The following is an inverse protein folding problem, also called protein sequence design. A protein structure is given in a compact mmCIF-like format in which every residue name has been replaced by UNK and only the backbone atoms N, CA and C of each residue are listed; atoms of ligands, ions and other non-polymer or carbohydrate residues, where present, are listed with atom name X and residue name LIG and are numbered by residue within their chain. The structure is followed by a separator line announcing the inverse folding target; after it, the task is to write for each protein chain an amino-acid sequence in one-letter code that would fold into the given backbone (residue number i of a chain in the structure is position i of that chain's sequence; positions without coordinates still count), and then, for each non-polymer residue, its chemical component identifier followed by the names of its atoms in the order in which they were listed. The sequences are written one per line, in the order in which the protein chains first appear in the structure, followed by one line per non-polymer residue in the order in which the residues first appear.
data_IF_377812241051
#
_entry.id   IF_377812241051
#
_cell.length_a   1.000
_cell.length_b   1.000
_cell.length_c   1.000
_cell.angle_alpha   90.00
_cell.angle_beta   90.00
_cell.angle_gamma   90.00
#
_symmetry.space_group_name_H-M   'P 1'
#
loop_
_entity.id
_entity.type
_entity.pdbx_description
1 polymer ?
#
# COMPACT_ATOMS: atom_id res chain seq x y z
N UNK A 1 -1.99 -30.57 -3.49
CA UNK A 1 -1.82 -30.81 -4.56
C UNK A 1 -1.17 -30.05 -5.31
N UNK A 2 -0.39 -29.71 -5.82
CA UNK A 2 -0.05 -28.51 -6.75
C UNK A 2 -1.47 -28.31 -7.67
N UNK A 3 -2.16 -26.85 -8.15
CA UNK A 3 -2.89 -26.92 -9.13
C UNK A 3 -2.29 -25.99 -9.92
N UNK A 4 -1.36 -24.91 -9.78
CA UNK A 4 -0.77 -24.68 -10.59
C UNK A 4 0.88 -24.80 -10.99
N UNK A 5 1.54 -25.10 -9.57
CA UNK A 5 2.63 -25.51 -9.94
C UNK A 5 3.01 -26.55 -11.05
N UNK A 6 4.36 -27.13 -11.23
CA UNK A 6 4.57 -27.85 -12.07
C UNK A 6 5.84 -28.21 -12.05
N UNK A 7 6.42 -29.81 -11.95
CA UNK A 7 7.74 -30.17 -12.05
C UNK A 7 8.34 -30.31 -13.22
N UNK A 8 9.50 -29.61 -13.34
CA UNK A 8 10.84 -29.04 -14.67
C UNK A 8 11.57 -29.41 -13.96
N UNK A 9 12.31 -30.45 -15.24
CA UNK A 9 14.03 -30.63 -14.72
C UNK A 9 14.63 -29.61 -15.35
N UNK A 10 15.40 -28.86 -14.70
CA UNK A 10 16.34 -27.68 -14.48
C UNK A 10 17.77 -28.07 -15.46
N UNK A 11 17.73 -28.87 -15.50
CA UNK A 11 19.57 -29.93 -16.23
C UNK A 11 19.00 -29.77 -17.88
N UNK A 12 17.89 -29.67 -18.13
CA UNK A 12 16.90 -29.69 -19.56
C UNK A 12 16.77 -28.33 -20.32
N UNK A 13 17.71 -28.26 -20.97
CA UNK A 13 17.48 -27.17 -22.02
C UNK A 13 16.06 -27.07 -22.61
N UNK A 14 15.68 -28.39 -23.25
CA UNK A 14 14.42 -28.12 -23.60
C UNK A 14 13.13 -28.47 -23.32
N UNK A 15 13.33 -28.60 -21.82
CA UNK A 15 12.03 -28.98 -20.56
C UNK A 15 12.18 -26.98 -20.30
N UNK A 16 12.91 -26.60 -19.96
CA UNK A 16 13.07 -25.16 -19.53
C UNK A 16 12.40 -24.60 -20.69
N UNK A 17 12.94 -24.60 -21.69
CA UNK A 17 12.39 -23.69 -23.01
C UNK A 17 11.09 -23.63 -23.14
N UNK A 18 10.30 -24.74 -22.85
CA UNK A 18 9.19 -25.34 -23.37
C UNK A 18 8.12 -24.98 -22.23
N UNK A 19 8.64 -25.02 -20.56
CA UNK A 19 7.88 -24.47 -19.75
C UNK A 19 7.51 -23.12 -19.60
N UNK A 20 8.74 -22.24 -20.10
CA UNK A 20 8.69 -21.09 -20.02
C UNK A 20 7.67 -20.55 -21.16
N UNK A 21 8.06 -20.76 -22.09
CA UNK A 21 7.55 -20.80 -23.96
C UNK A 21 6.08 -21.40 -23.51
N UNK A 22 5.75 -21.79 -23.05
CA UNK A 22 3.89 -22.26 -23.19
C UNK A 22 3.27 -22.32 -21.56
N UNK A 23 3.77 -21.30 -20.92
CA UNK A 23 3.23 -20.88 -19.93
C UNK A 23 2.16 -19.99 -20.07
N UNK A 24 1.18 -20.29 -19.12
CA UNK A 24 0.00 -19.22 -19.39
C UNK A 24 0.45 -17.72 -19.21
N UNK A 25 -0.15 -16.65 -19.84
CA UNK A 25 0.40 -15.29 -19.97
C UNK A 25 -1.09 -14.70 -20.27
N UNK A 26 -0.77 -13.01 -19.49
CA UNK A 26 -1.95 -12.41 -19.60
C UNK A 26 -1.58 -10.79 -19.76
N UNK A 27 -2.11 -10.24 -21.02
CA UNK A 27 -1.82 -8.84 -21.16
C UNK A 27 -1.29 -7.81 -19.74
N UNK A 28 -1.17 -7.01 -19.89
CA UNK A 28 -0.52 -6.17 -18.49
C UNK A 28 -0.69 -4.85 -19.49
N UNK A 29 -1.48 -4.02 -18.59
CA UNK A 29 -0.81 -2.40 -18.72
C UNK A 29 -2.05 -1.96 -20.29
N UNK A 30 -1.43 -1.58 -21.47
CA UNK A 30 -2.34 -1.11 -22.56
C UNK A 30 -2.57 -1.81 -23.74
N UNK A 31 -2.02 -3.38 -23.42
CA UNK A 31 -2.43 -4.36 -24.10
C UNK A 31 -1.31 -4.65 -25.05
N UNK A 32 -0.09 -4.30 -24.97
CA UNK A 32 1.03 -4.31 -25.81
C UNK A 32 2.46 -5.61 -24.85
N UNK A 33 1.80 -5.16 -23.69
CA UNK A 33 2.68 -5.74 -22.43
C UNK A 33 2.29 -7.42 -22.10
N UNK A 34 3.05 -8.37 -22.00
CA UNK A 34 2.41 -9.29 -20.98
C UNK A 34 3.11 -10.15 -19.95
N UNK A 35 2.63 -10.63 -19.16
CA UNK A 35 3.70 -11.51 -18.10
C UNK A 35 3.22 -12.86 -18.02
N UNK A 36 3.99 -13.51 -17.29
CA UNK A 36 3.20 -15.00 -16.46
C UNK A 36 2.24 -14.95 -15.67
N UNK A 37 1.26 -15.45 -15.77
CA UNK A 37 -0.43 -15.15 -15.19
C UNK A 37 -0.35 -16.58 -14.95
N UNK A 38 -1.89 -16.98 -14.05
CA UNK A 38 -2.55 -17.49 -13.74
C UNK A 38 -4.36 -16.87 -13.53
N UNK A 39 -5.13 -17.99 -14.50
CA UNK A 39 -6.74 -17.22 -14.72
C UNK A 39 -7.61 -18.10 -13.51
N UNK A 40 -7.30 -17.21 -11.88
CA UNK A 40 -7.63 -17.05 -11.33
C UNK A 40 -9.54 -16.59 -10.98
N UNK A 41 -10.40 -16.74 -12.08
CA UNK A 41 -11.35 -16.54 -12.21
C UNK A 41 -12.42 -17.86 -11.08
N UNK A 42 -13.41 -17.65 -10.19
CA UNK A 42 -14.04 -18.38 -8.89
C UNK A 42 -14.09 -19.71 -9.41
N UNK A 43 -14.66 -19.55 -11.08
CA UNK A 43 -15.05 -20.88 -12.20
C UNK A 43 -14.08 -21.48 -12.67
N UNK A 44 -12.88 -21.19 -12.61
CA UNK A 44 -11.56 -22.10 -12.81
C UNK A 44 -10.85 -22.37 -11.25
N UNK A 45 -11.03 -21.83 -10.46
CA UNK A 45 -10.47 -22.40 -9.32
C UNK A 45 -10.57 -23.92 -8.92
N UNK A 46 -11.61 -24.35 -8.86
CA UNK A 46 -12.17 -25.79 -9.08
C UNK A 46 -12.52 -26.02 -7.91
N UNK A 47 -13.20 -25.07 -6.98
CA UNK A 47 -13.93 -24.95 -5.09
C UNK A 47 -15.22 -25.99 -4.98
N UNK A 48 -15.66 -26.83 -6.27
CA UNK A 48 -16.97 -27.32 -6.13
C UNK A 48 -17.91 -26.58 -5.39
N UNK A 49 -18.63 -27.34 -4.29
CA UNK A 49 -19.82 -26.32 -3.27
C UNK A 49 -19.57 -25.39 -2.90
N UNK A 50 -17.99 -24.48 -2.93
CA UNK A 50 -17.58 -23.50 -1.82
C UNK A 50 -17.70 -22.41 -3.32
N UNK A 51 -18.38 -22.53 -4.54
CA UNK A 51 -18.52 -21.60 -5.29
C UNK A 51 -19.11 -20.32 -4.98
N UNK A 52 -20.18 -20.77 -4.46
CA UNK A 52 -21.22 -19.58 -4.72
C UNK A 52 -20.51 -18.74 -3.07
N UNK A 53 -20.01 -19.51 -2.15
CA UNK A 53 -19.48 -18.85 -0.91
C UNK A 53 -18.31 -17.89 -1.33
N UNK A 54 -17.76 -18.49 -2.56
CA UNK A 54 -16.14 -17.74 -2.61
C UNK A 54 -16.73 -16.02 -3.71
N UNK A 55 -18.03 -16.09 -4.39
CA UNK A 55 -18.15 -14.71 -4.52
C UNK A 55 -18.93 -13.82 -3.59
N UNK A 56 -19.28 -14.39 -2.44
CA UNK A 56 -19.60 -13.35 -1.18
C UNK A 56 -18.36 -13.15 -0.42
N UNK A 57 -17.36 -14.10 -0.43
CA UNK A 57 -16.42 -13.77 0.75
C UNK A 57 -15.15 -13.34 -0.08
N UNK A 58 -15.17 -13.01 -1.47
CA UNK A 58 -13.77 -12.59 -2.40
C UNK A 58 -14.54 -10.42 -2.25
N UNK A 59 -15.44 -10.67 -1.94
CA UNK A 59 -15.95 -9.32 -1.54
C UNK A 59 -15.50 -8.23 -0.49
N UNK A 60 -14.63 -8.80 0.20
CA UNK A 60 -15.39 -8.64 1.71
C UNK A 60 -13.51 -8.04 1.81
N UNK A 61 -13.09 -6.96 2.75
CA UNK A 61 -11.47 -6.02 2.13
C UNK A 61 -10.83 -6.72 3.13
N UNK A 62 -11.43 -7.63 4.43
CA UNK A 62 -10.56 -8.42 4.91
C UNK A 62 -10.05 -9.89 4.43
N UNK A 63 -10.70 -10.30 3.40
CA UNK A 63 -10.09 -11.53 2.66
C UNK A 63 -8.87 -11.27 1.77
N UNK A 64 -9.02 -10.02 1.24
CA UNK A 64 -7.60 -9.54 0.27
C UNK A 64 -6.49 -9.12 1.23
N UNK A 65 -7.01 -8.45 2.50
CA UNK A 65 -5.84 -8.52 3.44
C UNK A 65 -4.98 -9.67 4.46
N UNK A 66 -6.28 -11.02 4.01
CA UNK A 66 -5.08 -12.34 4.34
C UNK A 66 -4.74 -12.70 3.44
N UNK A 67 -5.38 -12.49 2.12
CA UNK A 67 -4.47 -13.03 1.01
C UNK A 67 -3.31 -12.44 0.90
N UNK A 68 -2.95 -10.80 1.02
CA UNK A 68 -1.75 -10.31 0.91
C UNK A 68 -0.68 -10.56 1.32
N UNK A 69 -0.63 -11.50 2.97
CA UNK A 69 0.45 -11.72 3.30
C UNK A 69 1.16 -12.92 2.43
N UNK A 70 0.17 -13.72 1.80
CA UNK A 70 1.31 -14.48 1.02
C UNK A 70 1.73 -13.77 -0.02
N UNK A 71 1.34 -12.70 -0.79
CA UNK A 71 2.40 -12.24 -1.44
C UNK A 71 3.50 -11.48 -0.70
N UNK A 72 3.18 -11.23 0.32
CA UNK A 72 4.04 -10.34 1.22
C UNK A 72 5.63 -11.24 1.15
N UNK A 73 5.19 -12.47 1.33
CA UNK A 73 6.11 -13.29 1.94
C UNK A 73 6.77 -13.60 0.68
N UNK A 74 6.01 -13.76 -0.68
CA UNK A 74 6.96 -14.11 -2.11
C UNK A 74 7.88 -13.23 -2.64
N UNK A 75 7.06 -11.66 -2.34
CA UNK A 75 8.05 -10.80 -2.57
C UNK A 75 8.99 -10.13 -1.46
N UNK A 76 8.96 -10.91 -0.60
CA UNK A 76 10.29 -10.63 0.56
C UNK A 76 11.31 -12.31 0.02
N UNK A 77 10.93 -13.12 -0.11
CA UNK A 77 11.39 -14.14 -0.19
C UNK A 77 12.30 -13.79 -1.97
N UNK A 78 11.59 -12.92 -3.20
CA UNK A 78 12.31 -12.30 -4.42
C UNK A 78 13.29 -11.23 -4.47
N UNK A 79 13.15 -10.91 -3.05
CA UNK A 79 14.12 -9.63 -2.51
C UNK A 79 13.25 -8.21 -3.31
N UNK A 80 12.08 -8.63 -2.89
CA UNK A 80 11.18 -7.36 -3.72
C UNK A 80 11.59 -6.95 -4.83
N UNK A 81 12.30 -8.08 -5.81
CA UNK A 81 13.13 -7.74 -7.45
C UNK A 81 11.29 -8.00 -8.24
N UNK A 82 10.53 -8.92 -7.53
CA UNK A 82 9.20 -9.63 -8.41
C UNK A 82 7.78 -9.12 -7.60
N UNK A 83 6.82 -9.10 -7.67
CA UNK A 83 5.54 -9.01 -7.07
C UNK A 83 4.44 -9.87 -7.84
N UNK A 84 3.13 -10.11 -6.58
CA UNK A 84 2.17 -10.79 -7.61
C UNK A 84 0.77 -9.73 -7.49
N UNK A 85 0.55 -9.30 -8.51
CA UNK A 85 -0.77 -8.34 -8.24
C UNK A 85 -2.02 -8.66 -9.39
N UNK A 86 -3.46 -8.97 -9.08
CA UNK A 86 -4.75 -8.75 -9.64
C UNK A 86 -4.63 -7.86 -11.12
N UNK A 87 -4.70 -8.65 -11.68
CA UNK A 87 -4.97 -8.29 -13.53
C UNK A 87 -6.28 -9.10 -14.27
N UNK A 88 -6.63 -7.87 -15.18
CA UNK A 88 -7.92 -8.12 -15.60
C UNK A 88 -9.22 -7.93 -15.43
N UNK A 89 -10.24 -8.22 -16.20
CA UNK A 89 -11.59 -7.63 -15.56
C UNK A 89 -11.87 -8.91 -14.73
N UNK A 90 -12.76 -8.03 -13.67
CA UNK A 90 -13.02 -8.13 -12.52
C UNK A 90 -11.95 -9.05 -11.40
N UNK A 91 -10.56 -8.27 -11.85
CA UNK A 91 -9.37 -9.45 -10.93
C UNK A 91 -8.98 -10.26 -11.76
N UNK A 92 -10.11 -10.96 -12.60
CA UNK A 92 -9.68 -12.80 -12.78
C UNK A 92 -8.52 -13.27 -13.07
N UNK A 93 -6.89 -12.45 -13.09
CA UNK A 93 -5.90 -13.06 -13.20
C UNK A 93 -5.23 -12.26 -11.93
N UNK A 94 -4.02 -13.72 -11.38
CA UNK A 94 -2.65 -12.93 -11.04
C UNK A 94 -1.56 -13.21 -12.18
N UNK A 95 -0.86 -12.09 -11.96
CA UNK A 95 0.36 -12.28 -13.07
C UNK A 95 1.49 -11.26 -12.08
N UNK A 96 2.90 -12.07 -12.89
CA UNK A 96 3.74 -12.17 -11.95
C UNK A 96 4.45 -10.69 -12.75
N UNK A 97 4.92 -9.53 -11.49
CA UNK A 97 5.73 -8.42 -12.50
C UNK A 97 6.62 -7.86 -11.92
N UNK A 98 7.51 -7.40 -12.38
CA UNK A 98 8.77 -7.06 -11.69
C UNK A 98 8.82 -5.70 -10.83
N UNK A 99 8.96 -5.53 -9.79
CA UNK A 99 8.93 -4.88 -8.77
C UNK A 99 10.11 -4.11 -7.73
N UNK A 100 9.96 -3.48 -6.93
CA UNK A 100 10.86 -2.65 -5.87
C UNK A 100 10.35 -2.38 -5.03
N UNK A 101 11.28 -2.30 -3.34
CA UNK A 101 11.03 -1.88 -2.07
C UNK A 101 11.30 -0.52 -2.49
N UNK A 102 10.29 0.56 -2.23
CA UNK A 102 10.51 1.80 -1.96
C UNK A 102 10.29 2.28 -0.54
N UNK A 103 10.47 3.64 -0.27
CA UNK A 103 9.23 4.42 0.57
C UNK A 103 8.58 5.03 0.66
N UNK A 104 7.32 4.60 1.02
CA UNK A 104 5.96 4.76 0.67
C UNK A 104 5.67 6.37 0.93
N UNK A 105 6.34 7.02 1.18
CA UNK A 105 6.32 8.77 1.21
C UNK A 105 5.47 8.67 2.54
N UNK A 106 4.75 7.81 3.23
CA UNK A 106 3.99 7.83 4.65
C UNK A 106 4.56 8.53 5.47
N UNK A 107 4.68 9.07 6.81
CA UNK A 107 5.13 9.39 7.71
C UNK A 107 4.49 9.17 9.13
N UNK A 108 3.15 9.22 8.98
CA UNK A 108 2.16 8.32 10.39
C UNK A 108 1.71 7.79 9.82
N UNK A 109 0.85 6.76 11.35
CA UNK A 109 -0.43 5.89 10.94
C UNK A 109 -1.38 6.26 12.14
N UNK A 110 -2.20 5.73 11.94
CA UNK A 110 -3.73 5.83 12.98
C UNK A 110 -3.33 4.60 13.74
N UNK A 111 -3.27 5.03 15.19
CA UNK A 111 -3.31 3.46 15.95
C UNK A 111 -4.63 2.50 16.46
N UNK A 112 -5.80 3.64 15.43
CA UNK A 112 -6.97 2.94 15.74
C UNK A 112 -7.46 2.20 14.49
N UNK A 113 -7.58 2.65 13.30
CA UNK A 113 -8.13 2.42 12.20
C UNK A 113 -6.87 2.25 11.10
N UNK A 114 -5.58 2.28 11.35
CA UNK A 114 -4.88 2.37 10.23
C UNK A 114 -4.20 2.91 9.30
N UNK A 115 -5.17 3.80 9.16
CA UNK A 115 -5.12 5.01 8.30
C UNK A 115 -3.92 5.74 7.76
N UNK A 116 -2.85 5.52 7.32
CA UNK A 116 -1.68 6.10 6.80
C UNK A 116 -2.04 7.77 6.49
N UNK A 117 -0.86 8.54 6.40
CA UNK A 117 -0.75 9.70 6.77
C UNK A 117 0.85 10.41 5.91
N UNK A 118 1.02 11.35 5.01
CA UNK A 118 2.11 11.77 4.62
C UNK A 118 2.96 13.26 5.31
N UNK A 119 1.82 13.46 6.32
CA UNK A 119 2.70 14.20 7.42
C UNK A 119 3.08 13.42 8.55
N UNK A 120 4.00 13.97 9.41
CA UNK A 120 4.50 13.68 10.68
C UNK A 120 3.62 14.20 11.53
N UNK A 121 3.59 13.80 12.97
CA UNK A 121 3.16 14.80 14.22
C UNK A 121 4.39 15.06 14.68
N UNK A 122 3.92 17.04 14.83
CA UNK A 122 5.17 17.50 15.45
C UNK A 122 5.07 17.27 16.86
N UNK A 123 6.58 16.96 17.56
CA UNK A 123 6.89 17.28 18.84
C UNK A 123 6.63 18.30 19.14
N UNK A 124 5.73 18.35 19.93
CA UNK A 124 5.33 20.12 20.78
C UNK A 124 6.22 20.14 21.75
N UNK A 125 6.07 19.13 22.57
CA UNK A 125 6.84 19.18 23.68
C UNK A 125 8.46 19.40 23.30
N UNK A 126 8.93 19.40 22.31
CA UNK A 126 10.59 19.42 22.35
C UNK A 126 10.43 20.72 21.29
N UNK A 127 9.75 20.55 20.76
CA UNK A 127 9.79 22.30 20.12
C UNK A 127 9.28 23.42 20.83
N UNK A 128 8.80 23.29 21.90
CA UNK A 128 8.33 23.91 22.62
C UNK A 128 9.58 25.21 23.63
N UNK A 129 10.80 24.48 23.96
CA UNK A 129 12.13 24.22 24.48
C UNK A 129 12.42 25.74 24.11
N UNK A 130 12.59 26.04 22.81
CA UNK A 130 13.06 27.14 22.50
C UNK A 130 12.16 28.44 21.50
N UNK A 131 12.84 29.49 21.74
CA UNK A 131 12.60 30.53 20.70
C UNK A 131 12.28 30.13 19.09
N UNK A 132 12.89 29.87 18.53
CA UNK A 132 12.64 29.21 16.94
C UNK A 132 11.85 28.11 17.28
N UNK A 133 11.78 27.37 17.79
CA UNK A 133 11.11 25.92 17.86
C UNK A 133 9.77 26.37 18.11
N UNK A 134 9.09 27.47 19.12
CA UNK A 134 7.69 28.59 18.97
C UNK A 134 7.46 28.92 17.38
N UNK A 135 8.29 29.30 16.65
CA UNK A 135 7.94 30.10 15.45
C UNK A 135 7.94 29.18 14.58
N UNK A 136 8.41 27.26 14.70
CA UNK A 136 8.34 26.35 13.77
C UNK A 136 7.11 25.54 14.48
N UNK A 137 6.40 25.87 15.22
CA UNK A 137 4.88 25.23 15.85
C UNK A 137 3.89 26.35 14.84
N UNK A 138 4.15 28.01 15.17
CA UNK A 138 3.35 28.50 14.44
C UNK A 138 3.42 28.23 12.86
N UNK A 139 4.69 27.82 12.49
CA UNK A 139 4.53 27.66 10.63
C UNK A 139 3.69 26.39 10.38
N UNK A 140 3.58 25.19 11.37
CA UNK A 140 3.44 23.80 11.40
C UNK A 140 1.80 24.09 11.19
N UNK A 141 1.41 25.01 12.08
CA UNK A 141 -0.30 25.60 12.23
C UNK A 141 -0.99 26.27 11.27
N UNK A 142 0.22 26.89 10.42
CA UNK A 142 -0.79 27.86 9.82
C UNK A 142 -0.30 27.75 8.42
N UNK A 143 0.99 26.54 7.68
CA UNK A 143 1.20 26.08 7.12
C UNK A 143 2.46 27.07 5.87
N UNK A 144 3.09 26.62 5.02
CA UNK A 144 4.04 27.13 4.29
C UNK A 144 4.51 28.16 3.61
N UNK A 145 3.09 28.29 3.41
CA UNK A 145 2.56 29.27 2.17
C UNK A 145 2.58 30.71 2.33
N UNK A 146 2.54 30.69 3.73
CA UNK A 146 1.82 31.88 4.44
C UNK A 146 2.86 33.02 4.48
N UNK A 147 2.97 33.98 4.01
CA UNK A 147 4.18 35.26 3.85
C UNK A 147 5.20 35.39 4.93
N UNK A 148 6.51 35.35 4.91
CA UNK A 148 6.98 36.03 5.87
C UNK A 148 6.27 37.09 6.99
N UNK A 149 6.17 37.90 6.47
CA UNK A 149 5.96 39.20 7.16
C UNK A 149 4.46 38.94 7.43
N UNK A 150 3.78 38.23 7.64
CA UNK A 150 2.25 37.61 8.25
C UNK A 150 2.77 37.00 9.42
N UNK A 151 3.82 36.10 9.26
CA UNK A 151 4.65 35.38 10.87
C UNK A 151 5.19 36.72 11.60
N UNK A 152 5.56 37.17 11.08
CA UNK A 152 6.34 38.71 11.85
C UNK A 152 5.22 39.04 12.85
N UNK A 153 3.98 39.62 11.89
CA UNK A 153 3.03 40.42 12.92
C UNK A 153 2.50 39.24 13.50
N UNK A 154 2.12 38.23 13.70
CA UNK A 154 1.69 37.67 14.80
C UNK A 154 2.12 37.25 16.16
N UNK A 155 1.25 37.65 16.82
CA UNK A 155 1.28 37.99 18.19
C UNK A 155 2.50 36.86 18.94
N UNK A 156 2.34 35.61 18.80
CA UNK A 156 2.64 34.06 18.99
C UNK A 156 4.65 34.43 18.55
N UNK A 157 4.49 35.32 17.61
CA UNK A 157 6.22 35.17 17.10
C UNK A 157 6.35 36.50 17.66
N UNK A 158 6.05 37.72 17.33
CA UNK A 158 6.10 38.72 17.48
C UNK A 158 6.62 39.00 19.18
N UNK A 159 6.48 38.62 20.09
CA UNK A 159 6.54 38.32 21.29
C UNK A 159 7.89 37.53 21.76
N UNK A 160 8.25 36.98 20.86
CA UNK A 160 9.21 35.83 20.94
C UNK A 160 10.77 37.06 20.95
N UNK A 161 11.59 37.39 22.13
CA UNK A 161 12.87 37.82 22.03
C UNK A 161 14.39 37.20 21.38
N UNK A 162 13.60 37.67 20.49
CA UNK A 162 14.88 37.54 19.21
C UNK A 162 14.86 38.83 17.98
N UNK A 163 15.62 39.24 17.58
CA UNK A 163 15.58 40.08 16.64
C UNK A 163 14.96 39.17 15.36
N UNK A 164 14.90 40.55 14.37
CA UNK A 164 14.12 40.31 13.04
C UNK A 164 14.88 39.61 12.20
N UNK A 165 15.94 39.72 11.64
CA UNK A 165 16.56 38.92 11.32
C UNK A 165 16.60 37.00 11.58
N UNK A 166 16.90 37.15 12.72
CA UNK A 166 16.88 35.83 13.21
C UNK A 166 15.44 35.27 13.05
N UNK A 167 14.38 35.62 13.70
CA UNK A 167 12.76 35.28 13.37
C UNK A 167 12.47 34.69 11.78
N UNK A 168 13.41 36.03 11.19
CA UNK A 168 13.04 35.41 9.80
C UNK A 168 13.71 33.96 9.49
N UNK A 169 15.05 33.84 9.59
CA UNK A 169 15.65 32.84 9.42
C UNK A 169 14.75 31.45 9.89
N UNK A 170 14.47 31.75 11.45
CA UNK A 170 13.97 30.60 12.19
C UNK A 170 12.47 30.14 11.52
N UNK A 171 11.70 30.81 10.30
CA UNK A 171 10.22 31.35 9.54
C UNK A 171 11.00 30.36 8.49
N UNK A 172 11.65 30.37 7.47
CA UNK A 172 12.68 30.32 6.70
C UNK A 172 13.09 28.80 7.15
N UNK A 173 13.77 28.67 7.73
CA UNK A 173 14.21 26.84 8.40
C UNK A 173 13.14 26.36 8.49
N UNK A 174 11.83 26.50 9.46
CA UNK A 174 10.66 25.91 9.40
C UNK A 174 9.45 25.68 8.78
N UNK A 175 9.63 26.49 7.81
CA UNK A 175 9.01 26.31 6.07
C UNK A 175 9.44 25.46 5.62
N UNK A 176 10.92 25.18 5.70
CA UNK A 176 11.69 24.00 4.85
C UNK A 176 11.64 22.72 5.61
N UNK A 177 11.77 22.42 6.73
CA UNK A 177 11.97 21.39 7.36
C UNK A 177 10.81 20.51 8.09
N UNK A 178 9.65 21.53 8.31
CA UNK A 178 8.01 20.88 8.68
C UNK A 178 6.95 21.37 7.46
N UNK A 179 7.19 21.38 6.32
CA UNK A 179 6.22 21.38 5.51
C UNK A 179 5.30 20.09 5.81
N UNK A 180 5.94 19.26 5.63
CA UNK A 180 5.02 18.03 5.75
C UNK A 180 4.51 17.60 7.38
N UNK A 181 4.27 18.43 8.22
CA UNK A 181 4.03 17.94 9.31
C UNK A 181 2.80 18.37 10.15
N UNK A 182 2.16 18.08 10.51
CA UNK A 182 0.87 18.26 11.49
C UNK A 182 0.82 18.40 12.80
N UNK A 183 0.29 19.57 13.92
CA UNK A 183 0.11 19.92 15.05
C UNK A 183 -0.33 18.76 15.81
N UNK A 184 -1.77 18.34 15.05
CA UNK A 184 -3.04 17.48 15.77
C UNK A 184 -2.37 15.95 15.16
N UNK A 185 -2.23 14.99 16.07
CA UNK A 185 -2.46 13.49 15.75
C UNK A 185 -4.10 13.15 15.84
N UNK A 186 -5.20 14.14 15.68
CA UNK A 186 -6.23 13.47 15.06
C UNK A 186 -5.95 12.99 13.53
N UNK A 187 -6.78 11.26 13.89
CA UNK A 187 -6.82 10.67 12.59
C UNK A 187 -8.33 11.40 11.53
N UNK A 188 -7.86 12.08 10.42
CA UNK A 188 -8.78 12.65 9.54
C UNK A 188 -10.32 11.33 9.47
N UNK A 189 -9.78 10.44 9.11
CA UNK A 189 -10.70 9.13 8.64
C UNK A 189 -11.41 8.38 10.39
N UNK A 190 -11.46 8.45 11.11
CA UNK A 190 -12.20 7.82 11.85
C UNK A 190 -12.43 8.64 13.49
N UNK A 191 -11.35 10.03 13.79
CA UNK A 191 -11.49 11.21 14.11
C UNK A 191 -10.67 11.14 15.68
N UNK A 192 -9.96 9.89 15.93
CA UNK A 192 -9.56 9.40 16.96
C UNK A 192 -8.23 10.43 17.00
N UNK A 193 -7.75 10.67 18.33
CA UNK A 193 -6.58 11.35 19.28
C UNK A 193 -5.89 11.20 20.18
N UNK A 194 -4.81 11.48 20.96
CA UNK A 194 -4.01 11.03 21.90
C UNK A 194 -3.71 10.06 21.73
N UNK A 195 -3.98 9.13 23.07
CA UNK A 195 -3.34 7.70 23.13
C UNK A 195 -3.99 6.19 21.67
N UNK A 196 -4.88 7.24 21.11
CA UNK A 196 -5.60 6.34 19.42
C UNK A 196 -5.66 6.95 18.29
N UNK A 197 -4.86 8.43 18.54
CA UNK A 197 -4.09 9.17 17.18
C UNK A 197 -3.32 8.41 16.18
N UNK A 198 -2.73 9.43 15.08
CA UNK A 198 -1.40 8.91 14.56
C UNK A 198 -0.48 8.97 15.51
N UNK A 199 0.62 8.20 14.68
CA UNK A 199 1.86 8.22 15.66
C UNK A 199 2.85 7.53 14.27
N UNK A 200 3.72 8.73 14.50
CA UNK A 200 5.05 8.76 13.46
C UNK A 200 5.31 7.41 13.33
N UNK A 201 5.93 7.00 11.86
CA UNK A 201 6.82 5.79 11.76
C UNK A 201 8.16 5.98 12.37
N UNK A 202 8.60 5.06 13.15
CA UNK A 202 10.36 5.39 13.96
C UNK A 202 11.26 5.25 12.74
N UNK A 203 11.12 3.93 11.79
CA UNK A 203 11.53 4.13 10.06
C UNK A 203 10.28 4.28 8.76
N UNK A 204 11.28 4.78 8.11
CA UNK A 204 10.38 5.01 6.63
C UNK A 204 9.60 3.71 6.56
N UNK A 205 8.15 3.84 6.65
CA UNK A 205 7.06 3.35 6.00
C UNK A 205 7.60 2.57 4.36
N UNK A 206 8.01 1.30 4.24
CA UNK A 206 8.26 0.76 2.93
C UNK A 206 6.60 0.46 2.10
N UNK A 207 7.06 0.45 0.72
CA UNK A 207 5.85 -0.35 0.22
C UNK A 207 6.31 -0.96 -1.22
N UNK A 208 5.48 -2.37 -1.74
CA UNK A 208 6.49 -2.34 -2.84
C UNK A 208 5.75 -1.30 -4.46
N UNK A 209 6.76 -0.94 -4.91
CA UNK A 209 6.27 -0.26 -6.06
C UNK A 209 6.12 -1.27 -7.44
N UNK A 210 5.44 -1.18 -8.55
CA UNK A 210 5.08 -2.00 -9.10
C UNK A 210 5.52 -1.27 -10.39
N UNK A 211 6.87 -1.73 -11.13
CA UNK A 211 7.35 -0.95 -12.26
C UNK A 211 6.30 -1.33 -13.70
N UNK A 212 5.75 0.55 -14.09
CA UNK A 212 4.68 0.33 -14.92
C UNK A 212 5.01 -0.90 -16.41
N UNK A 213 3.71 -1.82 -16.30
CA UNK A 213 3.23 -2.85 -16.77
C UNK A 213 3.81 -3.36 -17.85
N UNK A 214 5.73 -3.37 -17.27
CA UNK A 214 6.81 -4.10 -18.00
C UNK A 214 6.76 -5.40 -18.49
N UNK A 215 6.34 -5.85 -20.12
CA UNK A 215 6.63 -7.53 -19.70
C UNK A 215 7.84 -8.19 -19.52
N UNK A 216 7.25 -9.19 -19.09
CA UNK A 216 8.62 -10.35 -18.79
C UNK A 216 9.09 -11.32 -19.66
N UNK A 217 9.97 -11.22 -21.04
CA UNK A 217 10.47 -12.35 -21.54
C UNK A 217 8.60 -12.83 -22.74
N UNK A 218 7.96 -10.96 -22.86
CA UNK A 218 7.17 -11.47 -23.67
C UNK A 218 7.28 -11.67 -25.53
N UNK A 219 8.48 -11.17 -25.92
CA UNK A 219 9.21 -11.14 -26.81
C UNK A 219 10.37 -11.94 -27.28
N UNK A 220 10.58 -12.77 -26.32
CA UNK A 220 12.16 -13.25 -25.81
C UNK A 220 12.38 -14.67 -26.82
N UNK A 221 13.12 -14.81 -27.41
CA UNK A 221 13.48 -16.50 -27.63
C UNK A 221 14.35 -16.79 -26.79
N UNK A 222 14.13 -17.89 -26.45
CA UNK A 222 14.56 -18.75 -25.14
C UNK A 222 15.84 -19.44 -25.78
N UNK A 223 15.98 -19.70 -27.23
CA UNK A 223 17.14 -20.08 -27.83
C UNK A 223 18.51 -19.66 -27.02
N UNK A 224 18.27 -18.10 -27.00
CA UNK A 224 19.75 -18.01 -27.00
C UNK A 224 20.34 -17.47 -25.69
N UNK A 225 18.90 -17.92 -24.81
CA UNK A 225 19.48 -17.42 -23.33
C UNK A 225 20.70 -18.71 -22.75
N UNK A 226 21.36 -18.04 -21.86
CA UNK A 226 22.36 -18.97 -21.38
C UNK A 226 21.48 -20.41 -20.35
N UNK A 227 22.31 -21.45 -20.24
CA UNK A 227 21.18 -22.59 -18.83
C UNK A 227 21.03 -21.85 -17.77
N UNK A 228 22.03 -21.17 -17.19
CA UNK A 228 21.87 -20.38 -16.41
C UNK A 228 20.30 -19.33 -16.15
N UNK A 229 20.47 -18.72 -17.07
CA UNK A 229 19.38 -17.64 -17.69
C UNK A 229 18.25 -18.14 -17.69
N UNK A 230 18.49 -19.53 -17.80
CA UNK A 230 16.89 -20.14 -18.47
C UNK A 230 16.42 -20.42 -17.26
N UNK A 231 17.31 -20.90 -16.12
CA UNK A 231 17.41 -22.19 -15.13
C UNK A 231 16.98 -20.70 -13.90
N UNK A 232 17.37 -19.44 -13.91
CA UNK A 232 17.02 -18.52 -12.68
C UNK A 232 15.45 -18.36 -12.90
N UNK A 233 14.59 -18.25 -14.09
CA UNK A 233 13.86 -17.66 -14.96
C UNK A 233 12.78 -18.84 -14.43
N UNK A 234 13.12 -20.04 -14.66
CA UNK A 234 12.10 -21.49 -14.44
C UNK A 234 12.38 -21.46 -12.91
N UNK A 235 13.05 -20.74 -12.22
CA UNK A 235 13.21 -20.68 -10.57
C UNK A 235 12.08 -19.48 -10.30
N UNK A 236 11.81 -18.43 -10.70
CA UNK A 236 11.36 -17.56 -10.55
C UNK A 236 10.41 -17.91 -11.00
N UNK A 237 9.39 -18.19 -12.21
CA UNK A 237 8.25 -18.50 -12.43
C UNK A 237 7.51 -19.90 -11.72
N UNK A 238 8.84 -20.86 -11.15
CA UNK A 238 8.01 -21.75 -9.85
C UNK A 238 8.10 -20.85 -8.64
N UNK A 239 8.52 -20.28 -8.46
CA UNK A 239 8.38 -19.67 -7.26
C UNK A 239 6.86 -18.95 -7.28
N UNK A 240 6.68 -18.48 -8.66
CA UNK A 240 5.24 -17.83 -8.45
C UNK A 240 4.21 -18.66 -8.69
N UNK A 241 4.20 -19.62 -9.08
CA UNK A 241 3.24 -20.67 -9.51
C UNK A 241 3.05 -21.55 -8.07
N UNK A 242 3.86 -21.68 -6.77
CA UNK A 242 3.77 -21.90 -5.80
C UNK A 242 3.36 -20.98 -4.86
N UNK A 243 3.72 -19.61 -4.89
CA UNK A 243 2.76 -18.29 -4.35
C UNK A 243 1.19 -18.36 -4.97
N UNK A 244 0.98 -18.87 -6.24
CA UNK A 244 -0.78 -19.12 -6.60
C UNK A 244 -1.10 -19.95 -5.92
N UNK A 245 -0.52 -21.02 -5.66
CA UNK A 245 -1.24 -22.28 -5.07
C UNK A 245 -1.39 -22.14 -3.39
N UNK A 246 -0.56 -21.33 -3.04
CA UNK A 246 -0.63 -21.46 -1.11
C UNK A 246 -1.43 -20.04 -1.39
N UNK A 247 -1.76 -19.19 -1.91
CA UNK A 247 -3.32 -18.25 -2.34
C UNK A 247 -4.17 -18.71 -2.33
N UNK A 248 -4.18 -19.88 -3.05
CA UNK A 248 -5.64 -20.62 -3.97
C UNK A 248 -6.23 -21.61 -2.40
N UNK A 249 -4.92 -22.21 -2.00
CA UNK A 249 -5.12 -23.02 -0.45
C UNK A 249 -5.11 -22.15 0.93
N UNK A 250 -4.94 -21.01 0.85
CA UNK A 250 -5.61 -20.22 2.05
C UNK A 250 -6.87 -19.57 1.88
N UNK A 251 -7.42 -19.11 0.29
CA UNK A 251 -8.68 -19.14 0.28
C UNK A 251 -9.65 -19.83 -0.05
N UNK A 252 -8.83 -21.20 -0.12
CA UNK A 252 -10.34 -22.46 0.45
C UNK A 252 -10.12 -22.53 1.67
N UNK A 253 -9.02 -22.07 2.55
CA UNK A 253 -8.94 -22.18 3.91
C UNK A 253 -9.95 -21.48 4.59
N UNK A 254 -10.21 -20.02 3.80
CA UNK A 254 -11.55 -19.08 4.67
C UNK A 254 -12.69 -19.43 3.98
N UNK A 255 -12.78 -20.05 3.08
CA UNK A 255 -14.07 -20.88 2.70
C UNK A 255 -14.65 -22.01 3.37
N UNK A 256 -13.65 -21.97 4.19
CA UNK A 256 -13.84 -23.75 4.87
C UNK A 256 -14.19 -23.41 6.03
N UNK A 257 -13.67 -22.03 6.46
CA UNK A 257 -13.80 -21.53 8.69
C UNK A 257 -14.19 -20.20 8.50
N UNK A 258 -14.29 -19.48 7.68
CA UNK A 258 -15.24 -18.14 8.29
C UNK A 258 -16.44 -18.55 7.19
N UNK A 259 -17.50 -17.21 8.51
CA UNK A 259 -18.67 -17.19 7.38
C UNK A 259 -18.81 -15.63 7.19
N UNK A 260 -19.93 -15.43 5.92
CA UNK A 260 -20.15 -13.71 5.79
C UNK A 260 -20.95 -13.49 6.72
N UNK A 261 -21.12 -12.43 7.53
CA UNK A 261 -21.80 -11.84 8.54
C UNK A 261 -22.40 -10.42 8.05
N UNK A 262 -23.63 -10.58 7.78
CA UNK A 262 -23.99 -9.03 7.70
C UNK A 262 -24.11 -8.31 9.17
N UNK A 263 -23.71 -7.19 9.23
CA UNK A 263 -24.25 -6.64 11.06
C UNK A 263 -24.52 -5.59 10.62
N UNK A 264 -25.98 -4.53 11.33
CA UNK A 264 -25.87 -3.24 11.03
C UNK A 264 -25.66 -2.47 12.29
N UNK A 265 -24.88 -1.73 12.43
CA UNK A 265 -24.34 -0.87 12.95
C UNK A 265 -24.60 0.56 13.31
N UNK A 266 -26.20 0.86 14.28
CA UNK A 266 -26.65 2.08 14.98
C UNK A 266 -25.74 3.42 15.28
N UNK A 267 -25.35 3.56 14.52
CA UNK A 267 -24.80 5.50 14.62
C UNK A 267 -25.37 6.38 15.46
N UNK A 268 -25.71 6.47 16.86
CA UNK A 268 -26.62 7.97 17.28
C UNK A 268 -25.87 9.12 16.86
N UNK A 269 -26.50 9.71 16.16
CA UNK A 269 -26.30 11.20 15.56
C UNK A 269 -26.95 12.14 16.11
N UNK A 270 -25.65 13.14 17.32
CA UNK A 270 -26.72 14.15 17.38
C UNK A 270 -26.78 15.08 16.13
N UNK A 271 -28.11 15.96 15.69
CA UNK A 271 -28.32 17.60 15.17
C UNK A 271 -28.82 18.46 15.43
N UNK A 272 -28.47 19.34 15.52
CA UNK A 272 -28.68 20.70 15.55
C UNK A 272 -29.85 21.22 14.64
N UNK A 273 -31.16 20.70 14.03
CA UNK A 273 -32.02 21.21 12.90
C UNK A 273 -32.45 23.14 13.08
N UNK A 274 -32.44 23.78 12.06
CA UNK A 274 -32.91 25.01 12.68
C UNK A 274 -34.70 25.09 12.53
N UNK A 275 -34.76 24.64 13.84
CA UNK A 275 -36.41 25.32 14.36
C UNK A 275 -37.45 26.83 14.32
N UNK A 276 -37.72 26.85 12.86
CA UNK A 276 -38.21 28.66 12.73
C UNK A 276 -39.53 28.26 13.39
N UNK A 277 -40.23 29.17 14.33
CA UNK A 277 -41.36 29.49 14.52
C UNK A 277 -41.95 30.72 13.41
N UNK A 278 -42.66 29.71 13.45
CA UNK A 278 -43.48 30.98 12.26
C UNK A 278 -44.68 30.97 13.05
N UNK A 279 -44.83 32.23 13.48
CA UNK A 279 -45.83 33.15 14.08
C UNK A 279 -46.94 33.88 13.07
N UNK A 280 -47.69 33.04 13.48
CA UNK A 280 -49.45 32.89 12.32
C UNK A 280 -49.20 32.53 11.11
#
# INVERSE_FOLDING_TARGET
MPFFSTSVDKRSRSSMVHFLGTHTRHEIGNGYQSSYAHNVKIRNLRLGDLADKAHDLIQLDDTWRELQQTIDEFDKAMGYRYTIASAGHSNGYLVLLESERVPSGYKSHCRTCGQRNYKSIADVSMLSKTPQGLIALEVIKNGVFVPDEVYLDRDAVKQIDLSKSIKLMAIADAKRRYKDFTMSNRCGACGAQGDKGLVNYEKPHMTVNVFSYRSIDAERDFADWSLHGLRERVLTVKAFDRACDSIRENFIFMLQSCDVVEETILVPKTVKPLSCVCNN
#
